data_IF_708133654795
#
_entry.id   IF_708133654795
#
_cell.length_a   1.000
_cell.length_b   1.000
_cell.length_c   1.000
_cell.angle_alpha   90.00
_cell.angle_beta   90.00
_cell.angle_gamma   90.00
#
_symmetry.space_group_name_H-M   'P 1'
#
loop_
_entity.id
_entity.type
_entity.pdbx_description
1 polymer ?
#
# COMPACT_ATOMS: atom_id res chain seq x y z
N UNK A 1 9.04 17.35 4.83
CA UNK A 1 8.86 16.43 5.97
C UNK A 1 7.38 16.13 5.49
N UNK A 2 6.49 15.29 5.89
CA UNK A 2 5.04 15.19 5.62
C UNK A 2 4.17 16.11 5.37
N UNK A 3 4.42 17.14 6.21
CA UNK A 3 3.41 18.41 6.01
C UNK A 3 3.17 19.05 4.66
N UNK A 4 4.44 18.80 4.46
CA UNK A 4 4.57 19.61 2.90
C UNK A 4 3.91 18.74 1.72
N UNK A 5 2.93 17.76 2.15
CA UNK A 5 2.15 16.69 0.90
C UNK A 5 0.57 16.75 1.64
N UNK A 6 -0.31 16.96 1.03
CA UNK A 6 -1.68 16.51 0.78
C UNK A 6 -1.85 15.46 1.28
N UNK A 7 -1.27 14.25 0.50
CA UNK A 7 -1.61 12.99 0.01
C UNK A 7 -0.32 12.45 -0.10
N UNK A 8 0.07 11.37 -0.58
CA UNK A 8 1.31 10.56 -0.94
C UNK A 8 0.53 9.33 -1.69
N UNK A 9 0.93 9.08 -3.17
CA UNK A 9 0.77 7.71 -3.39
C UNK A 9 2.23 6.80 -3.96
N UNK A 10 2.43 5.67 -3.39
CA UNK A 10 3.72 4.63 -4.00
C UNK A 10 2.76 3.93 -5.08
N UNK A 11 3.56 4.00 -6.65
CA UNK A 11 3.39 3.08 -7.40
C UNK A 11 3.55 1.66 -6.83
N UNK A 12 3.31 0.56 -8.09
CA UNK A 12 4.18 -1.11 -7.55
C UNK A 12 5.09 -1.31 -8.70
N UNK A 13 5.44 -2.25 -9.00
CA UNK A 13 6.91 -3.04 -9.53
C UNK A 13 7.65 -3.14 -9.08
N UNK A 14 8.15 -4.00 -9.46
CA UNK A 14 9.58 -4.80 -9.01
C UNK A 14 10.32 -3.93 -8.45
N UNK A 15 10.97 -2.84 -8.77
CA UNK A 15 11.86 -1.89 -8.55
C UNK A 15 11.53 -1.48 -6.93
N UNK A 16 10.37 -1.41 -6.78
CA UNK A 16 9.90 -0.79 -5.10
C UNK A 16 10.40 -2.02 -4.13
N UNK A 17 10.14 -3.35 -4.53
CA UNK A 17 10.09 -4.74 -3.75
C UNK A 17 12.09 -4.98 -3.83
N UNK A 18 12.61 -4.43 -4.64
CA UNK A 18 13.61 -4.36 -4.18
C UNK A 18 14.43 -3.16 -3.82
N UNK A 19 14.63 -1.69 -4.06
CA UNK A 19 15.54 -1.01 -4.25
C UNK A 19 14.75 0.37 -3.04
N UNK A 20 13.12 0.14 -2.86
CA UNK A 20 12.73 0.75 -2.03
C UNK A 20 12.14 -0.04 -0.61
N UNK A 21 12.30 -1.25 -0.62
CA UNK A 21 12.32 -2.40 0.46
C UNK A 21 12.30 -3.25 -0.19
N UNK A 22 13.38 -4.29 0.95
CA UNK A 22 13.59 -5.62 0.29
C UNK A 22 13.02 -7.08 -0.07
N UNK A 23 11.57 -6.62 -0.20
CA UNK A 23 10.73 -7.51 0.09
C UNK A 23 11.33 -8.99 -0.79
N UNK A 24 11.48 -8.65 -2.26
CA UNK A 24 11.59 -9.56 -3.10
C UNK A 24 12.72 -10.44 -2.93
N UNK A 25 13.78 -10.25 -2.13
CA UNK A 25 14.99 -11.22 -1.31
C UNK A 25 14.62 -12.12 0.46
N UNK A 26 13.38 -11.39 0.80
CA UNK A 26 13.54 -11.61 2.43
C UNK A 26 11.89 -11.52 2.90
N UNK A 27 10.99 -11.32 1.94
CA UNK A 27 9.68 -11.58 2.08
C UNK A 27 9.03 -10.87 3.01
N UNK A 28 8.20 -11.10 4.75
CA UNK A 28 7.56 -10.84 5.28
C UNK A 28 8.62 -9.92 6.52
N UNK A 29 10.13 -10.49 6.46
CA UNK A 29 11.37 -9.57 6.95
C UNK A 29 11.67 -8.41 6.23
N UNK A 30 11.10 -8.18 5.70
CA UNK A 30 11.88 -6.72 5.02
C UNK A 30 12.08 -5.70 5.65
N UNK A 31 13.17 -5.04 5.22
CA UNK A 31 13.25 -3.85 5.88
C UNK A 31 12.97 -2.56 4.30
N UNK A 32 12.60 -1.61 5.06
CA UNK A 32 12.11 -0.34 4.48
C UNK A 32 13.63 0.46 4.50
N UNK A 33 14.07 1.49 3.10
CA UNK A 33 15.10 2.57 3.41
C UNK A 33 14.36 3.40 4.52
N UNK A 34 15.26 3.80 5.81
CA UNK A 34 15.04 4.46 6.46
C UNK A 34 14.06 6.16 6.49
N UNK A 35 14.63 6.72 5.20
CA UNK A 35 13.79 7.91 4.72
C UNK A 35 12.40 7.52 4.22
N UNK A 36 12.39 6.62 3.81
CA UNK A 36 10.94 6.60 2.91
C UNK A 36 9.93 6.17 4.51
N UNK A 37 10.41 4.85 5.31
CA UNK A 37 9.21 4.50 6.37
C UNK A 37 9.27 5.88 7.15
N UNK A 38 10.21 6.46 7.38
CA UNK A 38 9.79 7.95 8.04
C UNK A 38 8.96 8.97 7.56
N UNK A 39 8.98 9.14 6.10
CA UNK A 39 7.95 9.94 5.50
C UNK A 39 6.28 9.21 5.25
N UNK A 40 6.42 8.00 5.38
CA UNK A 40 5.44 7.35 5.03
C UNK A 40 4.48 7.34 6.69
N UNK A 41 5.18 7.02 7.69
CA UNK A 41 4.85 7.26 8.99
C UNK A 41 4.36 8.73 9.41
N UNK A 42 5.00 9.85 8.87
CA UNK A 42 4.67 11.24 9.01
C UNK A 42 3.23 11.06 8.62
N UNK A 43 3.05 10.60 6.96
CA UNK A 43 2.02 11.05 6.23
C UNK A 43 0.78 10.53 7.25
N UNK A 44 1.09 9.29 7.96
CA UNK A 44 0.12 8.64 8.60
C UNK A 44 -0.12 9.13 10.17
N UNK A 45 0.91 9.48 10.84
CA UNK A 45 0.34 10.26 11.84
C UNK A 45 -0.19 12.08 11.43
N UNK A 46 0.06 12.12 10.20
CA UNK A 46 -0.44 13.17 10.00
C UNK A 46 -2.07 13.04 9.72
N UNK A 47 -2.89 11.97 9.47
CA UNK A 47 -3.96 11.74 9.19
C UNK A 47 -4.30 11.84 7.75
N UNK A 48 -3.41 12.05 6.85
CA UNK A 48 -3.36 12.07 5.38
C UNK A 48 -2.99 11.19 4.64
N UNK A 49 -4.11 11.28 3.89
CA UNK A 49 -4.30 9.85 2.74
C UNK A 49 -2.67 9.40 2.01
N UNK A 50 -3.18 8.17 1.86
CA UNK A 50 -2.19 7.39 1.60
C UNK A 50 -2.60 6.30 0.85
N UNK A 51 -1.81 6.45 -0.93
CA UNK A 51 -2.25 5.22 -1.73
C UNK A 51 -1.13 4.23 -1.98
N UNK A 52 -1.39 3.05 -2.18
CA UNK A 52 -0.63 2.01 -2.68
C UNK A 52 -0.95 0.60 -3.69
N UNK A 53 0.03 1.34 -4.96
CA UNK A 53 -0.68 0.13 -5.82
C UNK A 53 0.52 -1.11 -6.22
N UNK A 54 -0.07 -2.20 -6.48
CA UNK A 54 0.32 -3.34 -6.44
C UNK A 54 1.17 -4.00 -5.73
N UNK A 55 2.38 -3.98 -5.72
CA UNK A 55 3.36 -4.53 -4.25
C UNK A 55 3.71 -3.75 -3.49
N UNK A 56 3.55 -2.40 -3.29
CA UNK A 56 3.53 -1.40 -2.42
C UNK A 56 2.71 -1.34 -1.17
N UNK A 57 1.66 -2.47 -1.41
CA UNK A 57 0.65 -2.20 0.10
C UNK A 57 1.23 -2.84 1.03
N UNK A 58 2.47 -4.04 0.27
CA UNK A 58 3.31 -5.23 1.65
C UNK A 58 4.30 -3.64 2.39
N UNK A 59 4.62 -3.25 1.95
CA UNK A 59 5.58 -1.94 2.45
C UNK A 59 4.83 -1.16 3.16
N UNK A 60 3.02 -0.86 3.61
CA UNK A 60 2.20 -0.10 3.93
C UNK A 60 2.29 -1.16 4.87
N UNK A 61 2.03 -2.40 4.68
CA UNK A 61 1.50 -3.08 5.33
C UNK A 61 3.11 -3.64 6.76
N UNK A 62 4.46 -3.37 6.02
CA UNK A 62 5.10 -3.46 7.20
C UNK A 62 5.52 -2.05 8.09
N UNK A 63 5.51 -0.95 7.30
CA UNK A 63 5.28 -0.02 8.44
C UNK A 63 4.10 0.37 9.31
N UNK A 64 2.93 -0.52 9.05
CA UNK A 64 2.26 -0.32 10.13
C UNK A 64 2.67 -1.53 11.17
N UNK A 65 2.94 -2.23 10.87
CA UNK A 65 3.50 -3.39 11.62
C UNK A 65 4.65 -2.80 12.52
N UNK A 66 5.69 -1.72 11.89
CA UNK A 66 6.66 -1.47 12.77
C UNK A 66 6.29 0.06 13.72
N UNK A 67 4.78 0.23 13.24
CA UNK A 67 4.46 1.25 14.44
C UNK A 67 3.87 0.68 15.57
N UNK A 68 3.43 -0.72 15.30
CA UNK A 68 2.20 -1.59 16.27
C UNK A 68 0.95 -1.35 16.04
N UNK A 69 0.61 -0.60 14.72
CA UNK A 69 -0.65 -0.57 14.70
C UNK A 69 -1.46 -1.16 13.64
N UNK A 70 -2.40 -1.17 14.04
CA UNK A 70 -3.85 -1.98 12.94
C UNK A 70 -3.98 -1.59 11.74
N UNK A 71 -4.29 -1.79 11.25
CA UNK A 71 -4.96 -1.78 9.48
C UNK A 71 -5.63 -2.21 8.66
N UNK A 72 -5.89 -2.12 7.67
CA UNK A 72 -6.13 -3.11 6.32
C UNK A 72 -5.91 -2.40 4.79
N UNK A 73 -5.23 -3.51 4.03
CA UNK A 73 -4.96 -3.33 3.07
C UNK A 73 -5.38 -4.74 2.11
N UNK A 74 -5.07 -4.45 0.53
CA UNK A 74 -5.42 -5.82 -0.56
C UNK A 74 -3.80 -6.29 -0.47
N UNK A 75 -3.52 -7.62 -1.35
CA UNK A 75 -2.69 -8.37 -1.62
C UNK A 75 -3.06 -8.49 -2.88
N UNK A 76 -4.29 -8.15 -3.04
CA UNK A 76 -5.18 -8.70 -4.37
C UNK A 76 -6.02 -9.99 -4.20
N UNK A 77 -5.85 -11.15 -4.62
CA UNK A 77 -6.04 -12.41 -4.92
C UNK A 77 -5.02 -13.53 -4.65
N UNK A 78 -3.43 -13.09 -4.58
CA UNK A 78 -2.74 -13.32 -4.36
C UNK A 78 -2.04 -13.99 -2.79
N UNK A 79 -2.26 -15.28 -3.48
CA UNK A 79 -2.36 -16.48 -2.13
C UNK A 79 -0.73 -15.74 -0.47
N UNK A 80 0.48 -15.97 -1.75
CA UNK A 80 1.34 -15.68 -0.91
C UNK A 80 1.55 -14.07 -0.32
N UNK A 81 1.26 -13.38 -0.96
CA UNK A 81 1.16 -11.97 -0.62
C UNK A 81 0.04 -11.34 0.45
N UNK A 82 -0.81 -12.22 0.01
CA UNK A 82 -1.78 -12.07 1.59
C UNK A 82 -1.52 -12.70 2.29
N UNK A 83 -1.00 -13.65 2.53
CA UNK A 83 -0.17 -14.29 3.74
C UNK A 83 0.92 -13.72 4.59
N UNK A 84 1.42 -13.44 3.77
CA UNK A 84 2.93 -12.55 3.76
C UNK A 84 2.49 -11.20 4.82
N UNK A 85 1.36 -9.94 4.72
CA UNK A 85 0.70 -9.39 4.93
C UNK A 85 0.28 -9.69 6.46
N UNK A 86 -0.43 -10.64 5.95
CA UNK A 86 -1.08 -11.25 7.70
C UNK A 86 -0.52 -11.41 8.61
N UNK A 87 0.87 -11.87 8.22
CA UNK A 87 2.13 -12.36 8.97
C UNK A 87 2.64 -11.53 9.89
N UNK A 88 1.92 -10.35 9.25
CA UNK A 88 2.88 -9.10 9.73
C UNK A 88 1.74 -8.69 10.82
N UNK A 89 0.73 -8.62 10.66
CA UNK A 89 -0.28 -8.39 12.07
C UNK A 89 -0.89 -7.45 10.90
N UNK A 90 -1.65 -7.37 10.25
CA UNK A 90 -2.29 -6.25 9.10
C UNK A 90 -3.33 -7.19 9.09
N UNK A 91 -4.57 -6.55 8.68
CA UNK A 91 -5.67 -7.10 7.39
C UNK A 91 -5.45 -6.99 6.05
N UNK A 92 -6.17 -8.09 5.98
CA UNK A 92 -6.45 -7.89 4.32
C UNK A 92 -7.62 -8.18 3.46
N UNK A 93 -7.96 -7.94 2.80
CA UNK A 93 -9.35 -7.76 2.00
C UNK A 93 -8.84 -8.07 0.47
N UNK A 94 -9.98 -9.34 -0.03
CA UNK A 94 -9.36 -9.53 -1.58
C UNK A 94 -10.13 -8.06 -2.77
N UNK A 95 -8.77 -8.29 -3.27
CA UNK A 95 -9.55 -6.99 -4.18
C UNK A 95 -9.32 -7.72 -6.03
N UNK A 96 -10.50 -7.21 -6.83
CA UNK A 96 -10.38 -7.32 -8.19
C UNK A 96 -8.88 -6.51 -8.73
N UNK A 97 -8.66 -6.95 -9.91
CA UNK A 97 -7.64 -5.77 -10.62
C UNK A 97 -8.19 -4.04 -10.94
N UNK A 98 -9.67 -4.14 -10.76
CA UNK A 98 -10.64 -2.91 -10.50
C UNK A 98 -10.59 -2.37 -9.49
N UNK A 99 -10.72 -3.01 -8.47
CA UNK A 99 -11.57 -2.59 -7.26
C UNK A 99 -10.03 -2.05 -6.30
N UNK A 100 -10.65 -1.43 -4.88
CA UNK A 100 -9.17 -0.42 -4.11
C UNK A 100 -9.88 -1.15 -2.52
N UNK A 101 -9.57 -1.21 -1.91
CA UNK A 101 -9.34 -1.72 -0.36
C UNK A 101 -9.27 0.16 -0.12
N UNK A 102 -9.70 -0.21 1.27
CA UNK A 102 -9.82 1.29 1.69
C UNK A 102 -9.46 0.89 3.73
N UNK A 103 -9.04 1.62 4.21
CA UNK A 103 -8.92 1.42 5.76
C UNK A 103 -9.15 2.84 6.27
N UNK A 104 -10.84 3.23 6.73
CA UNK A 104 -11.10 4.77 6.71
C UNK A 104 -10.06 5.30 7.92
N UNK A 105 -9.52 4.55 9.16
CA UNK A 105 -9.05 4.92 10.34
C UNK A 105 -7.36 5.31 9.79
N UNK A 106 -7.04 4.58 9.17
CA UNK A 106 -5.57 5.40 8.58
C UNK A 106 -5.37 5.88 7.14
N UNK A 107 -6.43 6.13 6.81
CA UNK A 107 -6.61 6.93 5.34
C UNK A 107 -6.23 6.44 4.58
N UNK A 108 -5.16 4.81 3.98
CA UNK A 108 -4.71 3.85 3.45
C UNK A 108 -5.79 3.25 2.70
N UNK A 109 -5.22 3.89 0.98
CA UNK A 109 -5.96 3.56 -0.49
C UNK A 109 -4.90 2.17 -0.79
N UNK A 110 -5.45 1.11 -0.55
CA UNK A 110 -4.48 -0.22 -1.86
C UNK A 110 -5.28 -0.89 -3.31
N UNK A 111 -4.67 -0.62 -4.32
CA UNK A 111 -5.45 -1.87 -5.18
C UNK A 111 -4.07 -2.20 -6.00
N UNK A 112 -4.74 -3.79 -6.59
CA UNK A 112 -4.00 -4.43 -6.68
C UNK A 112 -3.28 -4.42 -8.28
N UNK A 113 -4.01 -3.66 -9.17
CA UNK A 113 -3.28 -3.43 -10.15
C UNK A 113 -2.69 -4.71 -11.20
N UNK A 114 -1.44 -4.66 -11.68
CA UNK A 114 -0.68 -6.13 -12.17
C UNK A 114 -0.67 -6.57 -11.61
N UNK A 115 -0.73 -6.75 -9.90
CA UNK A 115 -0.79 -8.23 -9.48
C UNK A 115 -2.16 -8.99 -10.35
N UNK A 116 -3.24 -8.48 -10.51
CA UNK A 116 -4.45 -9.08 -10.99
C UNK A 116 -4.50 -8.92 -12.40
N UNK A 117 -4.39 -7.58 -12.84
CA UNK A 117 -4.67 -6.98 -13.98
C UNK A 117 -4.42 -7.92 -15.67
N UNK A 118 -4.48 -8.39 -16.08
CA UNK A 118 -3.98 -8.98 -17.40
C UNK A 118 -4.11 -7.52 -18.35
N UNK A 119 -4.76 -6.20 -18.73
CA UNK A 119 -4.41 -5.64 -19.41
C UNK A 119 -4.01 -4.38 -18.62
N UNK A 120 -3.70 -2.89 -18.94
CA UNK A 120 -3.61 -1.85 -19.35
C UNK A 120 -4.68 -1.24 -18.82
N UNK A 121 -6.32 -1.46 -19.87
CA UNK A 121 -7.34 -1.25 -19.31
C UNK A 121 -7.54 -1.24 -17.68
N UNK A 122 -7.57 -2.47 -17.31
CA UNK A 122 -8.20 -3.39 -16.08
C UNK A 122 -7.48 -2.48 -14.76
N UNK A 123 -5.54 -2.67 -14.98
CA UNK A 123 -5.28 -1.87 -14.60
C UNK A 123 -5.20 -0.53 -14.17
N UNK A 124 -5.74 0.32 -15.24
CA UNK A 124 -5.63 1.98 -14.67
C UNK A 124 -7.36 1.86 -14.11
N UNK A 125 -8.45 0.92 -14.39
CA UNK A 125 -9.38 1.07 -13.44
C UNK A 125 -9.64 1.22 -11.93
N UNK A 126 -8.34 -0.03 -11.44
CA UNK A 126 -8.25 0.27 -10.11
C UNK A 126 -7.49 1.51 -9.73
N UNK A 127 -6.11 1.60 -10.57
CA UNK A 127 -5.78 2.89 -10.27
C UNK A 127 -6.49 4.37 -10.04
N UNK A 128 -7.04 4.95 -11.23
CA UNK A 128 -8.39 5.62 -11.18
C UNK A 128 -9.16 5.85 -9.79
N UNK A 129 -9.42 4.88 -9.71
CA UNK A 129 -10.86 4.97 -8.63
C UNK A 129 -9.97 4.99 -7.33
N UNK A 130 -8.44 4.35 -7.38
CA UNK A 130 -7.62 4.77 -5.89
C UNK A 130 -7.40 6.18 -5.95
N UNK A 131 -6.84 6.85 -6.67
CA UNK A 131 -6.70 8.06 -6.79
C UNK A 131 -7.73 8.85 -6.93
N UNK A 132 -8.98 8.60 -7.11
CA UNK A 132 -10.12 9.27 -6.93
C UNK A 132 -10.50 9.41 -5.59
N UNK A 133 -10.49 8.03 -4.94
CA UNK A 133 -10.35 8.32 -3.64
C UNK A 133 -9.42 8.47 -2.44
N UNK A 134 -8.06 8.37 -2.84
CA UNK A 134 -7.04 9.73 -2.15
C UNK A 134 -7.50 10.68 -2.20
N UNK A 135 -7.79 11.32 -3.23
CA UNK A 135 -8.53 12.76 -3.24
C UNK A 135 -9.40 13.33 -2.25
N UNK A 136 -10.53 12.29 -2.57
CA UNK A 136 -11.53 12.62 -1.47
C UNK A 136 -11.29 12.52 -0.30
N UNK A 137 -10.15 11.98 0.42
CA UNK A 137 -9.65 11.65 1.71
C UNK A 137 -9.13 12.95 2.24
N UNK A 138 -8.75 14.09 1.39
CA UNK A 138 -8.04 15.33 1.45
C UNK A 138 -9.15 16.05 2.13
N UNK A 139 -8.88 17.14 2.96
CA UNK A 139 -9.79 18.08 3.56
C UNK A 139 -9.50 18.82 3.12
#
# INVERSE_FOLDING_TARGET
SGDQFDALIFPGGTGMAKNIFDYAMTGPECTIISDIERLVREIIEAGKPLGAICIAPVMVAKVLQNMGREGKVTGGCDKQITADIQSMGIETEQAGAGDIVVDEENKIVSTPAYVEAKSIKEAAEGIEKLVARVLQLIG
#
